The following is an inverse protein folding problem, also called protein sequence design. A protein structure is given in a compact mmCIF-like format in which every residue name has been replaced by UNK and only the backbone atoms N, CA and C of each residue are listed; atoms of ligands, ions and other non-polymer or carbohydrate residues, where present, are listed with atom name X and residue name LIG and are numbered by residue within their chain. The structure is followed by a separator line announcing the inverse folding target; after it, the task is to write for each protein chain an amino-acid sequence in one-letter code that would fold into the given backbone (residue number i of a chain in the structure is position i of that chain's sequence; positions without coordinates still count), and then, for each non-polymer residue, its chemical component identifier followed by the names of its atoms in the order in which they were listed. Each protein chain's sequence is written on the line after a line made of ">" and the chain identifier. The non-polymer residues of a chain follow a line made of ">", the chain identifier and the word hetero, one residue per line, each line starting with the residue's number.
data_IF_992234018664
#
_entry.id   IF_992234018664
#
_cell.length_a   1.000
_cell.length_b   1.000
_cell.length_c   1.000
_cell.angle_alpha   90.00
_cell.angle_beta   90.00
_cell.angle_gamma   90.00
#
_symmetry.space_group_name_H-M   'P 1'
#
loop_
_entity.id
_entity.type
_entity.pdbx_description
1 polymer ?
#
# COMPACT_ATOMS: atom_id res chain seq x y z
N UNK A 1 -73.91 7.15 -8.99
CA UNK A 1 -72.97 7.87 -9.11
C UNK A 1 -71.61 6.86 -7.78
N UNK A 2 -72.17 5.97 -6.86
CA UNK A 2 -71.61 5.41 -5.57
C UNK A 2 -70.39 4.63 -6.43
N UNK A 3 -71.22 3.81 -7.16
CA UNK A 3 -70.64 2.61 -7.93
C UNK A 3 -69.66 2.77 -8.97
N UNK A 4 -69.29 3.60 -9.55
CA UNK A 4 -68.49 3.73 -10.21
C UNK A 4 -67.27 4.51 -9.09
N UNK A 5 -67.03 5.44 -8.05
CA UNK A 5 -66.18 5.59 -7.19
C UNK A 5 -65.66 4.41 -6.53
N UNK A 6 -66.55 3.62 -6.66
CA UNK A 6 -66.13 1.84 -5.86
C UNK A 6 -65.00 1.39 -6.68
N UNK A 7 -65.05 1.01 -8.57
CA UNK A 7 -64.70 0.87 -9.09
C UNK A 7 -62.78 1.30 -9.65
N UNK A 8 -63.07 2.81 -9.37
CA UNK A 8 -61.77 3.65 -9.39
C UNK A 8 -61.44 3.77 -8.31
N UNK A 9 -61.54 3.75 -7.08
CA UNK A 9 -60.74 2.48 -6.00
C UNK A 9 -60.21 1.66 -5.54
N UNK A 10 -60.60 0.57 -6.21
CA UNK A 10 -59.95 -0.88 -6.71
C UNK A 10 -59.28 -0.59 -7.97
N UNK A 11 -59.28 0.04 -8.92
CA UNK A 11 -58.62 -0.02 -9.92
C UNK A 11 -56.83 0.65 -9.40
N UNK A 12 -56.96 1.95 -8.32
CA UNK A 12 -55.54 2.03 -7.59
C UNK A 12 -54.92 1.43 -6.59
N UNK A 13 -55.18 0.27 -6.26
CA UNK A 13 -54.59 -1.18 -5.34
C UNK A 13 -54.19 -1.96 -6.40
N UNK A 14 -53.98 -2.00 -7.70
CA UNK A 14 -53.24 -2.56 -8.40
C UNK A 14 -51.77 -2.22 -8.94
N UNK A 15 -51.48 -0.79 -8.45
CA UNK A 15 -50.36 -0.55 -8.78
C UNK A 15 -49.11 -0.82 -7.94
N UNK A 16 -48.57 -1.56 -8.26
CA UNK A 16 -47.32 -2.16 -7.26
C UNK A 16 -46.26 -1.66 -7.95
N UNK A 17 -45.16 -1.09 -7.43
CA UNK A 17 -44.22 -1.00 -7.95
C UNK A 17 -43.13 -2.21 -7.69
N UNK A 18 -42.80 -2.74 -8.84
CA UNK A 18 -42.02 -4.04 -8.12
C UNK A 18 -39.99 -3.13 -8.26
N UNK A 19 -39.91 -3.11 -7.82
CA UNK A 19 -38.49 -2.98 -7.88
C UNK A 19 -37.68 -3.62 -8.80
N UNK A 20 -37.08 -2.64 -9.86
CA UNK A 20 -35.94 -3.80 -11.04
C UNK A 20 -35.30 -4.51 -10.20
N UNK A 21 -34.81 -5.84 -10.32
CA UNK A 21 -34.06 -6.85 -9.98
C UNK A 21 -32.87 -6.31 -10.12
N UNK A 22 -31.60 -5.09 -9.18
CA UNK A 22 -30.76 -5.19 -9.13
C UNK A 22 -29.50 -6.43 -9.61
N UNK A 23 -28.76 -6.40 -10.68
CA UNK A 23 -28.47 -7.05 -10.87
C UNK A 23 -27.27 -7.33 -9.73
N UNK A 24 -27.05 -8.55 -9.19
CA UNK A 24 -25.73 -9.21 -8.07
C UNK A 24 -24.41 -8.66 -8.72
N UNK A 25 -23.94 -7.93 -8.09
CA UNK A 25 -22.07 -7.37 -8.40
C UNK A 25 -21.58 -8.70 -8.33
N UNK A 26 -20.71 -8.66 -9.84
CA UNK A 26 -19.82 -10.34 -10.26
C UNK A 26 -18.70 -10.09 -8.96
N UNK A 27 -18.94 -11.30 -8.58
CA UNK A 27 -18.12 -11.82 -7.67
C UNK A 27 -17.01 -12.16 -8.43
N UNK A 28 -15.91 -11.08 -8.30
CA UNK A 28 -14.61 -11.39 -8.99
C UNK A 28 -13.81 -12.36 -7.53
N UNK A 29 -13.12 -13.40 -8.01
CA UNK A 29 -12.53 -14.45 -7.31
C UNK A 29 -11.33 -13.14 -6.41
N UNK A 30 -11.47 -14.06 -4.99
CA UNK A 30 -10.86 -13.40 -4.11
C UNK A 30 -9.54 -14.00 -4.40
N UNK A 31 -8.40 -13.29 -4.50
CA UNK A 31 -7.09 -13.47 -4.46
C UNK A 31 -6.17 -13.87 -2.60
N UNK A 32 -6.13 -15.16 -2.83
CA UNK A 32 -5.75 -15.77 -1.40
C UNK A 32 -4.19 -15.38 -1.73
N UNK A 33 -3.00 -15.04 -1.09
CA UNK A 33 -1.96 -15.41 -0.72
C UNK A 33 -1.15 -16.50 0.34
N UNK A 34 -0.58 -17.47 0.12
CA UNK A 34 -0.39 -17.78 1.34
C UNK A 34 0.50 -17.14 2.22
N UNK A 35 0.58 -17.93 3.74
CA UNK A 35 1.75 -17.08 4.36
C UNK A 35 2.63 -17.16 3.62
N UNK A 36 3.49 -15.78 4.19
CA UNK A 36 5.39 -15.82 3.56
C UNK A 36 5.96 -16.49 4.49
N UNK A 37 6.77 -16.72 3.84
CA UNK A 37 8.32 -17.04 4.65
C UNK A 37 9.42 -16.29 4.54
N UNK A 38 10.17 -15.54 5.51
CA UNK A 38 10.83 -14.50 5.66
C UNK A 38 12.46 -14.78 5.24
N UNK A 39 13.47 -14.66 4.35
CA UNK A 39 14.73 -14.47 4.80
C UNK A 39 15.59 -13.42 4.49
N UNK A 40 17.04 -13.23 4.97
CA UNK A 40 17.12 -12.43 5.19
C UNK A 40 17.94 -11.61 4.03
N UNK A 41 18.12 -10.27 3.90
CA UNK A 41 18.80 -9.90 2.76
C UNK A 41 19.99 -8.94 3.30
N UNK A 42 20.60 -9.89 2.76
CA UNK A 42 22.13 -9.60 2.61
C UNK A 42 22.74 -9.14 1.53
N UNK A 43 23.58 -7.82 1.60
CA UNK A 43 24.29 -6.95 0.72
C UNK A 43 25.13 -5.73 1.35
N UNK A 44 26.04 -5.54 0.17
CA UNK A 44 27.07 -4.69 0.89
C UNK A 44 27.36 -3.41 1.54
N UNK A 45 25.35 -2.73 1.92
CA UNK A 45 24.70 -1.77 1.87
C UNK A 45 25.10 -1.36 3.48
N UNK A 46 25.00 -0.41 3.71
CA UNK A 46 24.68 0.23 5.45
C UNK A 46 23.03 -0.50 6.56
N UNK A 47 22.74 -1.91 5.71
CA UNK A 47 21.31 -2.03 6.03
C UNK A 47 21.24 -3.56 5.63
N UNK A 48 20.12 -4.09 6.57
CA UNK A 48 19.70 -5.47 6.37
C UNK A 48 18.54 -4.93 6.93
N UNK A 49 17.48 -6.36 6.37
CA UNK A 49 15.99 -6.40 6.58
C UNK A 49 15.80 -8.09 6.59
N UNK A 50 14.33 -8.28 6.38
CA UNK A 50 14.13 -9.58 6.23
C UNK A 50 12.80 -9.55 5.08
N UNK A 51 12.77 -10.16 4.55
CA UNK A 51 11.84 -10.37 2.81
C UNK A 51 11.24 -11.62 2.80
N UNK A 52 10.11 -11.74 2.04
CA UNK A 52 9.44 -12.92 1.34
C UNK A 52 9.63 -13.18 0.70
N UNK A 53 9.76 -14.63 0.93
CA UNK A 53 10.12 -15.91 -0.74
C UNK A 53 9.35 -15.18 -1.64
N UNK A 54 8.11 -14.07 -1.50
CA UNK A 54 7.12 -14.63 -3.08
C UNK A 54 8.00 -12.98 -3.48
N UNK A 55 9.30 -12.24 -3.23
CA UNK A 55 9.80 -11.16 -3.38
C UNK A 55 10.82 -11.52 -4.10
N UNK A 56 11.06 -10.87 -5.55
CA UNK A 56 12.35 -10.93 -6.25
C UNK A 56 13.11 -10.08 -5.97
N UNK A 57 14.37 -10.02 -5.27
CA UNK A 57 15.04 -8.66 -5.38
C UNK A 57 16.65 -8.19 -6.81
N UNK A 58 15.79 -7.23 -7.37
CA UNK A 58 17.00 -7.02 -8.18
C UNK A 58 17.55 -5.62 -8.33
N UNK A 59 18.56 -5.65 -8.52
CA UNK A 59 19.32 -4.02 -8.66
C UNK A 59 18.12 -3.40 -9.14
N UNK A 60 18.88 -1.62 -8.65
CA UNK A 60 18.04 -0.74 -9.55
C UNK A 60 19.12 0.23 -9.83
N UNK A 61 18.78 1.43 -10.00
CA UNK A 61 19.68 2.39 -11.05
C UNK A 61 20.63 2.82 -10.30
N UNK A 62 20.69 2.55 -9.44
CA UNK A 62 22.17 3.04 -8.19
C UNK A 62 22.15 2.38 -7.21
N UNK A 63 23.82 2.46 -6.56
CA UNK A 63 24.04 1.62 -5.60
C UNK A 63 23.39 1.47 -4.42
N UNK A 64 22.82 0.17 -3.91
CA UNK A 64 22.29 0.48 -2.68
C UNK A 64 20.85 0.47 -2.92
N UNK A 65 20.44 0.89 -4.51
CA UNK A 65 18.90 0.55 -4.79
C UNK A 65 18.36 -0.46 -5.00
N UNK A 66 17.06 -1.28 -4.43
CA UNK A 66 16.60 -2.19 -5.07
C UNK A 66 15.18 -2.52 -5.65
N UNK A 67 14.93 -3.19 -6.21
CA UNK A 67 13.38 -3.20 -6.43
C UNK A 67 13.33 -4.95 -6.06
N UNK A 68 12.55 -4.88 -5.39
CA UNK A 68 11.76 -6.26 -4.56
C UNK A 68 10.30 -6.70 -5.59
N UNK A 69 10.66 -7.43 -6.42
CA UNK A 69 9.75 -7.35 -7.70
C UNK A 69 8.41 -8.74 -7.00
N UNK A 70 6.83 -8.24 -6.81
CA UNK A 70 6.54 -9.27 -6.56
C UNK A 70 5.52 -10.10 -7.86
N UNK A 71 6.15 -10.40 -8.46
CA UNK A 71 5.63 -10.93 -9.90
C UNK A 71 4.05 -11.46 -10.18
N UNK A 72 3.70 -12.08 -8.99
CA UNK A 72 2.15 -12.72 -8.41
C UNK A 72 0.91 -11.94 -8.35
N UNK A 73 1.80 -10.43 -8.37
CA UNK A 73 1.25 -9.53 -7.50
C UNK A 73 1.18 -8.24 -8.26
N UNK A 74 1.71 -8.23 -9.50
CA UNK A 74 2.09 -7.51 -10.47
C UNK A 74 2.27 -5.67 -9.62
N UNK A 75 3.42 -6.02 -8.57
CA UNK A 75 4.18 -4.61 -7.67
C UNK A 75 4.94 -4.70 -7.89
N UNK A 76 5.75 -3.65 -7.30
CA UNK A 76 7.08 -3.55 -6.76
C UNK A 76 6.78 -2.64 -5.94
N UNK A 77 7.91 -3.13 -4.51
CA UNK A 77 8.58 -1.83 -3.69
C UNK A 77 9.83 -1.90 -4.26
N UNK A 78 9.98 -0.59 -4.13
CA UNK A 78 10.84 0.44 -4.30
C UNK A 78 11.80 0.57 -3.47
N UNK A 79 13.07 0.32 -2.66
CA UNK A 79 13.99 0.17 -1.87
C UNK A 79 15.10 1.24 -2.19
N UNK A 80 14.85 2.72 -1.82
CA UNK A 80 16.31 3.14 -2.28
C UNK A 80 16.97 3.91 -1.08
N UNK A 81 18.32 4.14 -0.74
CA UNK A 81 19.34 4.50 0.28
C UNK A 81 20.19 5.63 -0.57
N UNK A 82 19.95 6.78 0.76
CA UNK A 82 20.81 7.49 0.40
C UNK A 82 21.10 8.21 2.22
N UNK A 83 22.91 8.60 1.67
CA UNK A 83 23.89 8.78 2.59
C UNK A 83 23.25 10.84 3.33
N UNK A 84 22.86 10.88 4.21
CA UNK A 84 22.64 12.46 4.81
C UNK A 84 23.89 13.09 4.82
N UNK A 85 24.02 13.96 4.28
CA UNK A 85 24.89 15.27 4.23
C UNK A 85 24.58 16.37 4.33
N UNK A 86 23.89 16.73 6.10
CA UNK A 86 23.57 18.01 6.17
C UNK A 86 22.28 18.17 5.41
N UNK A 87 21.79 17.32 4.58
CA UNK A 87 20.04 17.46 4.32
C UNK A 87 19.34 16.86 4.68
N UNK A 88 19.37 16.44 6.03
CA UNK A 88 17.84 15.35 6.35
C UNK A 88 17.05 15.83 6.23
N UNK A 89 16.74 17.40 6.80
CA UNK A 89 15.29 18.02 6.38
C UNK A 89 15.01 17.77 4.87
N UNK A 90 15.79 18.02 3.99
CA UNK A 90 15.63 17.52 2.48
C UNK A 90 14.88 16.27 2.17
N UNK A 91 15.70 15.29 2.87
CA UNK A 91 15.57 13.91 2.73
C UNK A 91 13.96 13.61 2.59
N UNK A 92 13.48 14.12 4.15
CA UNK A 92 12.17 14.19 4.97
C UNK A 92 11.18 14.91 4.16
N UNK A 93 11.30 16.06 3.44
CA UNK A 93 10.67 16.47 2.97
C UNK A 93 10.36 15.98 1.62
N UNK A 94 11.64 15.08 0.70
CA UNK A 94 11.15 14.75 -0.44
C UNK A 94 10.11 13.86 -0.63
N UNK A 95 10.70 13.04 0.83
CA UNK A 95 10.13 11.51 0.98
C UNK A 95 8.34 11.98 1.21
N UNK A 96 7.77 12.87 1.57
CA UNK A 96 6.51 13.56 2.11
C UNK A 96 5.74 14.07 0.90
N UNK A 97 6.74 14.51 0.12
CA UNK A 97 6.27 15.06 -0.99
C UNK A 97 5.77 14.34 -2.19
N UNK A 98 6.06 13.05 -2.21
CA UNK A 98 6.39 12.16 -3.14
C UNK A 98 5.07 10.75 -3.09
N UNK A 99 4.68 11.10 -1.08
CA UNK A 99 3.09 10.69 -0.47
C UNK A 99 2.25 11.63 -1.24
N UNK A 100 2.58 13.03 -0.93
CA UNK A 100 1.14 13.56 -1.24
C UNK A 100 1.19 13.77 -3.18
N UNK A 101 2.41 13.92 -3.70
CA UNK A 101 1.86 13.46 -5.25
C UNK A 101 0.55 12.49 -5.37
N UNK A 102 0.83 11.03 -4.54
CA UNK A 102 -0.26 10.22 -5.18
C UNK A 102 -1.42 10.39 -4.25
N UNK A 103 -1.67 11.38 -3.32
CA UNK A 103 -2.60 11.83 -2.73
C UNK A 103 -3.63 12.65 -3.43
N UNK A 104 -3.81 12.69 -5.21
CA UNK A 104 -4.76 13.60 -5.77
C UNK A 104 -5.92 12.43 -6.03
N UNK A 105 -5.59 10.91 -6.19
CA UNK A 105 -6.66 10.17 -6.25
C UNK A 105 -6.64 9.46 -4.62
N UNK A 106 -6.08 9.95 -4.08
CA UNK A 106 -6.29 9.20 -2.44
C UNK A 106 -7.52 9.72 -1.17
N UNK A 107 -8.29 8.85 -0.76
CA UNK A 107 -9.54 9.76 -0.31
C UNK A 107 -9.01 10.10 1.41
N UNK A 108 -7.73 9.59 1.54
CA UNK A 108 -7.26 9.81 2.79
C UNK A 108 -5.94 9.29 3.18
N UNK A 109 -4.43 10.09 4.23
CA UNK A 109 -3.22 9.25 4.41
C UNK A 109 -3.60 9.02 6.10
N UNK A 110 -2.84 7.59 5.93
CA UNK A 110 -2.79 7.48 7.35
C UNK A 110 -1.15 7.17 7.35
N UNK A 111 -0.79 8.46 8.82
CA UNK A 111 0.79 7.96 8.96
C UNK A 111 0.40 7.85 10.64
N UNK A 112 1.74 7.13 10.83
CA UNK A 112 2.58 6.23 11.77
C UNK A 112 3.89 6.41 11.87
N UNK A 113 4.60 7.12 13.18
CA UNK A 113 5.81 7.25 13.22
C UNK A 113 6.14 6.46 14.37
N UNK A 114 7.04 5.70 13.80
CA UNK A 114 7.74 4.24 14.91
C UNK A 114 9.14 4.93 14.85
N UNK A 115 9.75 4.47 16.52
CA UNK A 115 11.16 4.55 17.11
C UNK A 115 11.60 3.33 17.47
N UNK A 116 12.53 2.66 17.30
CA UNK A 116 13.04 1.56 17.93
C UNK A 116 14.53 2.23 18.46
N UNK A 117 14.56 2.96 19.65
CA UNK A 117 15.98 3.38 20.04
C UNK A 117 17.41 2.74 19.81
N UNK A 118 16.84 1.06 20.25
CA UNK A 118 18.07 -0.14 20.64
C UNK A 118 18.82 -0.21 19.53
N UNK A 119 17.91 -0.05 18.41
CA UNK A 119 17.93 -0.45 16.66
C UNK A 119 18.35 0.86 16.14
N UNK A 120 18.56 2.27 16.84
CA UNK A 120 18.64 3.30 16.43
C UNK A 120 17.77 4.19 14.96
N UNK A 121 16.38 3.04 14.34
CA UNK A 121 15.67 3.06 13.18
C UNK A 121 14.48 3.64 14.12
N UNK A 122 14.30 5.03 13.24
CA UNK A 122 13.34 6.19 13.54
C UNK A 122 12.51 6.43 12.09
N UNK A 123 11.66 6.59 12.06
CA UNK A 123 11.12 7.23 10.50
C UNK A 123 8.92 7.22 11.06
N UNK A 124 8.75 7.00 9.36
CA UNK A 124 7.30 7.34 9.20
C UNK A 124 6.36 6.11 8.49
N UNK A 125 5.49 5.52 8.62
CA UNK A 125 4.97 5.13 7.87
C UNK A 125 3.90 5.75 7.19
N UNK A 126 3.25 5.59 5.95
CA UNK A 126 1.87 5.99 5.28
C UNK A 126 1.50 4.95 4.77
N UNK A 127 0.11 5.16 4.64
CA UNK A 127 -0.96 4.21 3.91
C UNK A 127 -2.10 5.26 3.44
N UNK A 128 -2.04 5.10 1.73
CA UNK A 128 -2.89 6.02 1.38
C UNK A 128 -3.93 5.23 1.02
N UNK A 129 -5.15 5.43 1.40
CA UNK A 129 -6.82 4.77 1.12
C UNK A 129 -7.12 5.60 0.03
N UNK A 130 -7.72 4.77 -0.65
CA UNK A 130 -8.54 5.02 -1.83
C UNK A 130 -8.15 4.37 -3.43
N UNK A 131 -8.22 5.41 -4.80
CA UNK A 131 -7.86 4.38 -5.94
C UNK A 131 -6.28 5.39 -6.26
N UNK A 132 -5.40 5.36 -4.85
CA UNK A 132 -4.34 5.79 -5.33
C UNK A 132 -3.29 4.03 -6.11
N UNK A 133 -2.32 4.74 -6.57
CA UNK A 133 -1.44 3.66 -7.71
C UNK A 133 0.00 3.18 -6.53
N UNK A 134 0.14 4.28 -5.35
CA UNK A 134 1.02 3.73 -4.79
C UNK A 134 0.50 4.05 -3.58
N UNK A 135 0.47 2.95 -2.48
CA UNK A 135 -0.66 2.50 -1.28
C UNK A 135 0.02 2.54 -0.13
N UNK A 136 1.23 2.23 -0.42
CA UNK A 136 2.30 2.44 1.26
C UNK A 136 3.66 2.71 0.63
N UNK A 137 4.28 3.76 2.03
CA UNK A 137 5.31 4.24 1.70
C UNK A 137 6.04 4.29 2.98
N UNK A 138 7.27 3.86 3.43
CA UNK A 138 7.96 4.35 4.89
C UNK A 138 9.09 5.11 4.67
N UNK A 139 9.81 5.71 5.54
CA UNK A 139 11.21 5.76 5.40
C UNK A 139 11.67 5.76 6.79
N UNK A 140 13.14 5.44 6.79
CA UNK A 140 13.84 5.05 7.86
C UNK A 140 15.05 5.73 7.99
N UNK A 141 15.59 6.00 9.23
CA UNK A 141 16.75 6.89 9.39
C UNK A 141 17.79 6.53 10.47
N UNK A 142 18.42 6.71 10.58
CA UNK A 142 19.65 6.72 12.17
C UNK A 142 19.49 8.11 12.72
N UNK A 143 18.83 9.19 12.03
CA UNK A 143 18.93 10.49 11.86
C UNK A 143 20.56 11.45 12.25
N UNK A 144 21.59 10.58 11.54
CA UNK A 144 22.80 11.05 11.23
C UNK A 144 23.48 11.02 10.12
N UNK A 145 22.84 9.42 9.52
CA UNK A 145 23.85 9.35 8.40
C UNK A 145 23.10 8.18 7.41
N UNK A 146 22.28 7.51 7.93
CA UNK A 146 21.52 6.70 6.69
C UNK A 146 20.24 7.03 6.05
N UNK A 147 19.55 7.32 5.67
CA UNK A 147 18.07 7.62 4.94
C UNK A 147 18.01 6.67 3.87
N UNK A 148 16.77 5.61 4.27
CA UNK A 148 16.09 4.16 3.66
C UNK A 148 14.76 4.84 3.44
N UNK A 149 13.63 4.72 1.83
CA UNK A 149 13.04 4.88 1.40
C UNK A 149 12.23 3.60 0.93
N UNK A 150 11.26 2.81 1.51
CA UNK A 150 10.56 2.07 0.37
C UNK A 150 9.33 2.57 0.36
N UNK A 151 9.08 2.77 -0.93
CA UNK A 151 7.53 2.76 -1.58
C UNK A 151 7.18 1.72 -2.40
N UNK A 152 5.41 1.37 -2.52
CA UNK A 152 4.98 0.23 -3.35
C UNK A 152 4.14 0.92 -4.18
N UNK A 153 4.53 0.27 -5.49
CA UNK A 153 3.76 0.61 -7.01
C UNK A 153 3.63 -0.57 -7.34
N UNK A 154 2.05 -0.41 -8.22
CA UNK A 154 1.37 -0.95 -8.78
C UNK A 154 1.42 -1.30 -10.10
N UNK A 155 2.32 -2.34 -11.51
CA UNK A 155 2.20 -2.10 -12.71
C UNK A 155 1.20 -2.06 -13.37
N UNK A 156 -0.42 -1.86 -12.81
CA UNK A 156 -1.19 -1.96 -13.42
C UNK A 156 -2.40 -0.84 -12.69
N UNK A 157 -3.57 -0.37 -13.74
CA UNK A 157 -4.44 0.56 -13.47
C UNK A 157 -4.99 0.23 -12.26
N UNK A 158 -4.95 0.98 -11.09
CA UNK A 158 -5.31 0.79 -10.04
C UNK A 158 -6.89 0.91 -10.10
N UNK A 159 -7.28 -0.85 -9.49
CA UNK A 159 -8.52 -1.15 -8.84
C UNK A 159 -8.85 -1.68 -7.66
N UNK A 160 -9.01 -0.52 -6.80
CA UNK A 160 -8.65 -0.95 -5.47
C UNK A 160 -9.34 -2.64 -4.97
N UNK A 161 -10.82 -2.99 -5.15
CA UNK A 161 -11.19 -3.98 -4.65
C UNK A 161 -10.14 -5.37 -5.25
N UNK A 162 -9.65 -5.13 -6.31
CA UNK A 162 -9.02 -6.33 -7.06
C UNK A 162 -7.30 -6.02 -6.47
N UNK A 163 -7.12 -5.44 -6.16
CA UNK A 163 -6.02 -5.04 -5.24
C UNK A 163 -5.63 -5.24 -3.80
N UNK A 164 -6.63 -4.94 -3.20
CA UNK A 164 -7.08 -5.24 -1.83
C UNK A 164 -6.20 -5.75 -1.13
N UNK A 165 -6.09 -7.77 -1.43
CA UNK A 165 -5.48 -8.75 -0.98
C UNK A 165 -3.96 -8.56 -1.47
N UNK A 166 -3.21 -8.08 -2.81
CA UNK A 166 -1.99 -7.89 -2.81
C UNK A 166 -1.15 -6.65 -1.89
N UNK A 167 -2.03 -5.70 -1.71
CA UNK A 167 -1.91 -4.69 -0.76
C UNK A 167 -1.56 -5.21 0.52
N UNK A 168 -2.34 -5.82 1.08
CA UNK A 168 -2.16 -6.10 3.10
C UNK A 168 -1.70 -7.19 2.89
N UNK A 169 -1.05 -8.40 1.89
CA UNK A 169 -0.21 -9.23 1.52
C UNK A 169 1.33 -8.29 1.76
N UNK A 170 1.18 -7.03 0.65
CA UNK A 170 2.29 -6.49 0.80
C UNK A 170 2.80 -5.68 2.19
N UNK A 171 1.45 -5.06 2.51
CA UNK A 171 1.46 -4.45 3.43
C UNK A 171 2.39 -5.15 5.04
N UNK A 172 2.40 -6.21 5.37
CA UNK A 172 2.32 -7.28 6.19
C UNK A 172 3.97 -7.33 5.78
N UNK A 173 4.16 -7.36 4.91
CA UNK A 173 6.23 -7.87 4.94
C UNK A 173 6.89 -6.65 4.60
N UNK A 174 6.15 -5.33 4.26
CA UNK A 174 6.81 -4.47 4.82
C UNK A 174 6.92 -3.96 6.18
N UNK A 175 5.71 -4.21 7.08
CA UNK A 175 6.14 -4.51 8.26
C UNK A 175 6.97 -5.56 8.87
N UNK A 176 6.94 -6.30 8.23
CA UNK A 176 8.28 -7.11 8.69
C UNK A 176 9.19 -6.65 8.77
N UNK A 177 9.64 -6.64 7.48
CA UNK A 177 11.27 -5.66 6.37
C UNK A 177 11.80 -4.35 7.90
N UNK A 178 10.45 -3.48 8.26
CA UNK A 178 10.94 -2.30 9.07
C UNK A 178 11.13 -3.46 10.52
N UNK A 179 10.25 -4.10 10.95
CA UNK A 179 10.42 -4.67 12.49
C UNK A 179 11.83 -5.62 12.59
N UNK A 180 12.32 -6.15 11.10
CA UNK A 180 13.37 -6.81 11.24
C UNK A 180 14.80 -5.61 10.74
N UNK A 181 14.71 -4.74 10.77
CA UNK A 181 15.49 -3.41 9.95
C UNK A 181 16.20 -3.35 10.73
N UNK A 182 17.74 -3.24 10.31
CA UNK A 182 19.03 -3.23 10.91
C UNK A 182 19.92 -2.70 10.03
N UNK A 183 20.74 -1.35 11.08
CA UNK A 183 22.15 -0.95 10.65
C UNK A 183 23.14 -1.65 10.44
N UNK A 184 24.24 -1.91 9.40
CA UNK A 184 25.18 -2.39 9.35
C UNK A 184 26.52 -1.72 9.58
N UNK A 185 27.00 -1.96 10.62
CA UNK A 185 28.27 -1.06 10.77
C UNK A 185 29.30 -1.23 9.89
#
# INVERSE_FOLDING_TARGET
>A
MIKNVIFIFVSLLLISCGKDPAPKPYGELRLEYPTPKYQKFESNCGYSFEYSNFALITNAKKPCWYYMNYPKMKAKVFVTYYPIQNDFADHIREAEKMVYEHTVKASSIDTKSFEYPEKKVYGNFYELKGQSASNLQFYVTDSTKHFVTAYLYFNTRPKPDSLAPAIDYIKNDMKHMLDTFEWKK
#
